data_IF_511681144214
#
_entry.id   IF_511681144214
#
_cell.length_a   1.000
_cell.length_b   1.000
_cell.length_c   1.000
_cell.angle_alpha   90.00
_cell.angle_beta   90.00
_cell.angle_gamma   90.00
#
_symmetry.space_group_name_H-M   'P 1'
#
loop_
_entity.id
_entity.type
_entity.pdbx_description
1 polymer ?
#
# COMPACT_ATOMS: atom_id res chain seq x y z
N UNK A 1 5.99 -26.95 -5.26
CA UNK A 1 8.02 -26.37 -4.16
C UNK A 1 7.47 -24.91 -3.89
N UNK A 2 7.51 -24.81 -2.51
CA UNK A 2 7.19 -23.56 -2.48
C UNK A 2 8.65 -22.51 -2.56
N UNK A 3 8.51 -21.48 -3.51
CA UNK A 3 9.30 -20.83 -3.80
C UNK A 3 9.17 -19.53 -2.51
N UNK A 4 10.56 -19.83 -1.68
CA UNK A 4 10.53 -18.62 -0.83
C UNK A 4 11.67 -17.46 -1.85
N UNK A 5 10.78 -16.57 -2.06
CA UNK A 5 11.84 -15.32 -2.21
C UNK A 5 12.39 -14.92 -0.78
N UNK A 6 13.35 -14.56 -0.83
CA UNK A 6 13.95 -14.46 -0.22
C UNK A 6 13.93 -12.06 0.09
N UNK A 7 12.77 -12.43 1.17
CA UNK A 7 12.60 -11.08 1.83
C UNK A 7 13.50 -10.75 2.70
N UNK A 8 14.61 -10.56 2.65
CA UNK A 8 16.49 -10.79 3.34
C UNK A 8 16.14 -8.98 3.95
N UNK A 9 16.36 -8.84 4.98
CA UNK A 9 16.57 -7.80 6.04
C UNK A 9 15.22 -7.16 6.95
N UNK A 10 14.62 -7.57 7.79
CA UNK A 10 13.73 -7.24 8.57
C UNK A 10 14.27 -8.38 10.24
N UNK A 11 15.58 -8.49 9.94
CA UNK A 11 16.27 -9.10 11.18
C UNK A 11 16.84 -8.27 11.58
N UNK A 12 16.61 -7.24 13.07
CA UNK A 12 16.73 -7.19 14.12
C UNK A 12 18.42 -6.76 14.44
N UNK A 13 18.57 -5.37 13.90
CA UNK A 13 19.63 -5.32 14.20
C UNK A 13 19.27 -3.99 15.63
N UNK A 14 19.09 -4.35 17.04
CA UNK A 14 19.00 -3.50 17.98
C UNK A 14 20.15 -2.91 18.05
N UNK A 15 20.58 -1.97 17.36
CA UNK A 15 21.15 -1.45 17.43
C UNK A 15 20.79 -0.04 19.17
N UNK A 16 21.32 -1.14 20.08
CA UNK A 16 21.24 -0.49 21.52
C UNK A 16 22.04 1.14 21.04
N UNK A 17 21.34 2.05 21.17
CA UNK A 17 21.57 3.87 20.74
C UNK A 17 22.41 3.15 22.74
N UNK A 18 23.30 3.18 23.39
CA UNK A 18 23.71 3.28 24.41
C UNK A 18 24.40 4.89 24.22
N UNK A 19 23.92 5.84 24.29
CA UNK A 19 24.35 7.13 24.64
C UNK A 19 24.85 7.21 26.20
N UNK A 20 26.13 6.24 25.72
CA UNK A 20 27.06 6.80 27.60
C UNK A 20 28.64 6.48 26.96
N UNK A 21 29.04 7.52 26.46
CA UNK A 21 30.56 7.96 26.66
C UNK A 21 31.40 7.40 25.13
N UNK A 22 32.29 8.74 24.94
CA UNK A 22 33.30 8.89 24.22
C UNK A 22 33.98 7.85 23.35
N UNK A 23 33.28 6.59 22.82
CA UNK A 23 33.89 5.94 22.12
C UNK A 23 34.21 6.17 20.82
N UNK A 24 35.45 6.10 20.87
CA UNK A 24 36.25 7.04 19.28
C UNK A 24 35.06 5.90 18.17
N UNK A 25 34.64 6.35 16.96
CA UNK A 25 34.22 5.79 15.90
C UNK A 25 35.11 4.74 15.78
N UNK A 26 34.31 3.69 15.60
CA UNK A 26 35.33 2.28 14.75
C UNK A 26 34.91 1.61 14.00
N UNK A 27 36.24 2.18 13.03
CA UNK A 27 36.21 1.80 11.60
C UNK A 27 35.84 0.15 10.87
N UNK A 28 35.98 -0.50 10.13
CA UNK A 28 35.71 -1.99 9.85
C UNK A 28 36.72 -1.67 8.48
N UNK A 29 37.36 -2.68 8.35
CA UNK A 29 38.32 -3.43 6.86
C UNK A 29 37.99 -4.78 6.79
N UNK A 30 37.65 -5.47 5.59
CA UNK A 30 37.88 -6.51 5.01
C UNK A 30 38.35 -6.34 3.43
N UNK A 31 38.63 -7.62 3.00
CA UNK A 31 38.76 -7.71 1.56
C UNK A 31 37.89 -6.95 0.51
N UNK A 32 36.65 -6.84 0.67
CA UNK A 32 35.92 -6.26 -0.08
C UNK A 32 35.31 -5.12 0.03
N UNK A 33 35.31 -4.51 1.77
CA UNK A 33 34.24 -3.32 1.86
C UNK A 33 35.49 -2.88 3.46
N UNK A 34 36.01 -1.33 2.79
CA UNK A 34 36.13 -0.27 4.15
C UNK A 34 35.29 0.05 4.40
N UNK A 35 34.78 0.40 5.45
CA UNK A 35 34.18 0.90 6.51
C UNK A 35 34.15 2.39 7.67
N UNK A 36 34.57 3.22 7.15
CA UNK A 36 34.94 4.82 8.48
C UNK A 36 34.14 4.40 9.38
N UNK A 37 33.23 4.60 9.23
CA UNK A 37 32.15 4.16 10.69
C UNK A 37 30.87 3.58 10.83
N UNK A 38 30.70 2.61 11.59
CA UNK A 38 29.62 1.34 11.62
C UNK A 38 28.97 1.46 13.07
N UNK A 39 29.75 2.23 14.05
CA UNK A 39 29.17 2.76 15.56
C UNK A 39 29.36 4.08 16.06
N UNK A 40 27.92 4.16 16.90
CA UNK A 40 27.82 5.79 17.00
C UNK A 40 27.84 6.71 15.76
N UNK A 41 26.99 6.34 14.97
CA UNK A 41 26.78 7.07 13.30
C UNK A 41 25.62 8.06 14.15
N UNK A 42 26.56 9.30 13.85
CA UNK A 42 25.36 10.67 13.64
C UNK A 42 24.13 10.27 12.31
N UNK A 43 23.23 10.29 12.78
CA UNK A 43 22.65 10.79 11.52
C UNK A 43 21.63 11.86 11.64
N UNK A 44 21.31 12.18 10.13
CA UNK A 44 20.31 13.36 10.15
C UNK A 44 19.27 13.38 11.14
N UNK A 45 18.08 14.45 11.17
CA UNK A 45 16.73 14.86 12.21
C UNK A 45 16.22 13.58 11.42
N UNK A 46 15.38 12.99 12.23
CA UNK A 46 14.81 12.32 11.77
C UNK A 46 13.90 12.95 12.93
N UNK A 47 12.23 13.62 12.09
CA UNK A 47 11.38 14.41 12.68
C UNK A 47 10.28 13.02 13.96
N UNK A 48 10.18 13.65 15.00
CA UNK A 48 9.38 12.45 15.75
C UNK A 48 8.17 12.73 15.68
N UNK A 49 7.06 11.40 15.52
CA UNK A 49 5.86 11.97 15.44
C UNK A 49 5.22 12.69 16.37
N UNK A 50 3.96 12.61 15.87
CA UNK A 50 3.36 13.99 17.02
C UNK A 50 2.34 13.19 18.00
N UNK A 51 2.26 14.02 18.94
CA UNK A 51 1.31 13.39 20.04
C UNK A 51 0.24 12.91 19.59
N UNK A 52 -0.41 11.67 20.00
CA UNK A 52 -1.25 11.12 19.45
C UNK A 52 -2.70 11.77 20.12
N UNK A 53 -3.58 12.36 19.03
CA UNK A 53 -4.74 13.23 19.68
C UNK A 53 -6.15 12.11 19.80
N UNK A 54 -6.77 13.11 21.05
CA UNK A 54 -7.95 12.32 20.91
C UNK A 54 -8.93 11.99 19.06
N UNK A 55 -8.72 13.33 18.88
CA UNK A 55 -9.35 13.08 16.91
C UNK A 55 -8.83 11.69 16.56
N UNK A 56 -6.92 11.33 16.36
CA UNK A 56 -6.95 10.20 15.92
C UNK A 56 -7.35 9.33 16.39
N UNK A 57 -7.73 9.26 18.12
CA UNK A 57 -8.21 7.92 18.91
C UNK A 57 -9.82 7.52 18.17
N UNK A 58 -10.40 8.88 17.89
CA UNK A 58 -11.51 8.70 17.55
C UNK A 58 -11.83 8.52 15.77
N UNK A 59 -11.05 8.71 15.34
CA UNK A 59 -10.73 7.83 13.91
C UNK A 59 -10.17 6.66 13.87
N UNK A 60 -9.57 6.18 14.77
CA UNK A 60 -9.45 5.07 14.35
C UNK A 60 -10.28 3.86 15.24
N UNK A 61 -11.18 4.53 16.24
CA UNK A 61 -12.21 3.60 16.72
C UNK A 61 -13.24 3.64 15.42
N UNK A 62 -13.43 5.29 14.88
CA UNK A 62 -14.52 4.83 13.72
C UNK A 62 -14.20 3.63 12.75
N UNK A 63 -12.92 3.48 11.99
CA UNK A 63 -12.75 2.87 11.60
C UNK A 63 -13.09 1.41 11.65
N UNK A 64 -12.63 0.71 13.50
CA UNK A 64 -13.32 -0.32 13.75
C UNK A 64 -14.88 -0.18 13.76
N UNK A 65 -15.39 0.47 13.96
CA UNK A 65 -16.88 0.73 14.08
C UNK A 65 -17.64 0.23 12.50
N UNK A 66 -16.84 0.76 11.17
CA UNK A 66 -16.92 0.69 9.91
C UNK A 66 -16.49 -0.95 9.26
N UNK A 67 -16.14 -1.30 9.93
CA UNK A 67 -15.34 -3.01 9.85
C UNK A 67 -16.65 -3.61 10.44
N UNK A 68 -17.28 -3.26 11.49
CA UNK A 68 -17.77 -3.96 12.41
C UNK A 68 -19.72 -3.73 11.81
N UNK A 69 -19.48 -2.99 10.74
CA UNK A 69 -21.04 -2.32 9.87
C UNK A 69 -21.89 -3.67 9.20
N UNK A 70 -22.65 -3.89 9.45
CA UNK A 70 -23.74 -4.52 8.94
C UNK A 70 -24.40 -4.35 7.99
N UNK A 71 -25.15 -4.90 7.05
CA UNK A 71 -25.96 -4.65 5.96
C UNK A 71 -27.15 -4.82 6.16
N UNK A 72 -28.10 -4.19 6.45
CA UNK A 72 -29.71 -4.72 6.37
C UNK A 72 -30.40 -4.27 5.28
N UNK A 73 -31.40 -5.21 4.63
CA UNK A 73 -32.21 -5.02 3.44
C UNK A 73 -33.28 -3.72 4.23
N UNK A 74 -33.44 -3.18 3.39
CA UNK A 74 -34.60 -2.05 3.31
C UNK A 74 -35.91 -2.54 2.30
N UNK A 75 -36.85 -2.89 2.86
CA UNK A 75 -38.30 -2.53 2.23
C UNK A 75 -38.90 -1.39 2.81
N UNK A 76 -40.24 -1.50 1.86
CA UNK A 76 -41.54 -0.74 1.90
C UNK A 76 -40.44 1.36 1.49
N UNK A 77 -39.84 1.31 1.25
CA UNK A 77 -39.34 2.76 0.78
C UNK A 77 -38.47 2.91 -0.53
N UNK A 78 -38.43 4.21 -0.95
CA UNK A 78 -37.56 4.32 -2.09
C UNK A 78 -35.74 4.46 -1.85
N UNK A 79 -35.21 4.46 -2.77
CA UNK A 79 -33.49 4.89 -2.41
C UNK A 79 -33.38 6.10 -2.25
N UNK A 80 -32.55 6.40 -0.98
CA UNK A 80 -32.20 7.75 -0.55
C UNK A 80 -30.60 7.63 -0.66
N UNK A 81 -29.99 8.92 -0.24
CA UNK A 81 -28.15 9.27 -0.26
C UNK A 81 -27.89 8.48 0.60
N UNK A 82 -26.82 7.50 1.00
CA UNK A 82 -26.41 6.97 1.57
C UNK A 82 -26.67 5.43 1.68
N UNK A 83 -27.69 4.85 0.84
CA UNK A 83 -28.26 3.42 0.75
C UNK A 83 -27.31 2.57 -0.27
N UNK A 84 -27.22 1.83 0.11
CA UNK A 84 -26.24 0.69 -0.97
C UNK A 84 -27.57 -0.14 -2.26
N UNK A 85 -27.57 -0.33 -2.93
CA UNK A 85 -28.74 -0.48 -3.75
C UNK A 85 -27.79 -1.32 -4.78
N UNK A 86 -28.18 -2.60 -4.60
CA UNK A 86 -27.72 -3.51 -6.13
C UNK A 86 -28.69 -3.21 -7.82
N UNK A 87 -28.27 -3.43 -8.50
CA UNK A 87 -28.07 -2.94 -9.36
C UNK A 87 -28.07 -3.50 -11.00
N UNK A 88 -28.68 -3.89 -11.97
CA UNK A 88 -28.37 -3.79 -13.13
C UNK A 88 -28.44 -2.51 -13.97
N UNK A 89 -27.27 -2.73 -14.87
CA UNK A 89 -26.68 -1.82 -16.06
C UNK A 89 -26.49 -1.99 -16.99
N UNK A 90 -26.96 -1.47 -18.14
CA UNK A 90 -27.01 -1.51 -19.58
C UNK A 90 -26.50 0.25 -20.07
N UNK A 91 -25.09 0.03 -20.10
CA UNK A 91 -25.10 1.41 -20.62
C UNK A 91 -24.94 1.45 -22.42
N UNK A 92 -25.68 2.38 -23.24
CA UNK A 92 -25.52 2.62 -24.71
C UNK A 92 -25.47 3.69 -24.96
N UNK A 93 -24.55 3.76 -26.47
CA UNK A 93 -24.47 5.05 -26.82
C UNK A 93 -24.95 5.03 -28.28
N UNK A 94 -25.59 6.01 -29.02
CA UNK A 94 -26.28 5.83 -30.29
C UNK A 94 -27.13 4.64 -30.17
N UNK A 95 -27.80 3.88 -29.03
CA UNK A 95 -28.58 2.95 -29.04
C UNK A 95 -27.99 1.58 -29.27
N UNK A 96 -26.73 1.26 -29.27
CA UNK A 96 -25.48 0.26 -29.14
C UNK A 96 -24.77 0.08 -27.62
N UNK A 97 -25.02 -0.99 -26.99
CA UNK A 97 -24.52 -1.23 -25.75
C UNK A 97 -22.61 -1.33 -26.11
N UNK A 98 -21.96 -0.77 -25.36
CA UNK A 98 -20.59 -0.14 -25.65
C UNK A 98 -20.10 -1.40 -24.06
N UNK A 99 -18.61 -2.19 -24.21
CA UNK A 99 -17.62 -2.76 -23.70
C UNK A 99 -17.28 -1.53 -22.43
N UNK A 100 -18.12 -2.60 -21.04
CA UNK A 100 -17.66 -2.01 -19.50
C UNK A 100 -18.71 -1.32 -19.57
N UNK A 101 -19.79 -0.69 -19.91
CA UNK A 101 -20.79 -0.57 -19.84
C UNK A 101 -22.00 -0.74 -19.37
N UNK A 102 -21.79 -2.18 -18.68
CA UNK A 102 -22.95 -3.06 -18.71
C UNK A 102 -22.61 -4.19 -17.59
N UNK A 103 -23.36 -3.78 -16.27
CA UNK A 103 -23.23 -5.00 -15.36
C UNK A 103 -24.98 -5.71 -14.44
N UNK A 104 -24.24 -6.78 -13.91
CA UNK A 104 -25.69 -6.85 -13.08
C UNK A 104 -25.37 -7.37 -11.89
N UNK A 105 -26.16 -7.65 -10.82
CA UNK A 105 -25.97 -7.31 -9.29
C UNK A 105 -24.95 -6.90 -8.58
N UNK A 106 -24.63 -5.63 -9.28
CA UNK A 106 -23.54 -4.47 -8.79
C UNK A 106 -24.19 -3.67 -7.83
N UNK A 107 -23.37 -4.18 -6.33
CA UNK A 107 -23.68 -3.03 -5.36
C UNK A 107 -22.92 -1.61 -5.62
N UNK A 108 -24.00 -0.33 -5.09
CA UNK A 108 -23.22 0.65 -5.19
C UNK A 108 -23.76 1.59 -4.04
N UNK A 109 -23.03 2.06 -3.57
CA UNK A 109 -23.08 3.18 -2.60
C UNK A 109 -23.64 4.36 -2.80
N UNK A 110 -24.84 5.29 -3.05
CA UNK A 110 -25.70 6.43 -3.39
C UNK A 110 -25.04 7.65 -2.50
N UNK A 111 -24.64 8.38 -3.47
CA UNK A 111 -23.26 9.34 -3.04
C UNK A 111 -21.60 8.83 -3.16
N UNK A 112 -21.81 7.70 -3.66
CA UNK A 112 -19.94 7.73 -3.26
C UNK A 112 -19.16 8.02 -4.72
N UNK A 113 -19.81 8.63 -5.49
CA UNK A 113 -19.20 9.23 -6.55
C UNK A 113 -18.60 8.54 -7.37
N UNK A 114 -18.79 7.18 -7.56
CA UNK A 114 -18.55 5.75 -8.15
C UNK A 114 -18.56 5.71 -9.57
N UNK A 115 -19.36 6.70 -9.81
CA UNK A 115 -20.00 6.68 -11.51
C UNK A 115 -19.77 8.01 -11.91
N UNK A 116 -20.11 8.12 -13.48
CA UNK A 116 -20.51 9.86 -14.11
C UNK A 116 -21.65 10.41 -12.95
N UNK A 117 -21.54 11.65 -12.89
CA UNK A 117 -22.09 12.85 -12.70
C UNK A 117 -23.78 12.41 -13.12
N UNK A 118 -24.81 12.85 -11.74
CA UNK A 118 -26.14 12.44 -12.07
C UNK A 118 -26.02 11.27 -12.20
N UNK A 119 -25.53 10.65 -12.52
CA UNK A 119 -25.90 8.23 -12.22
C UNK A 119 -26.70 7.87 -11.14
N UNK A 120 -25.61 7.94 -9.93
CA UNK A 120 -26.27 8.01 -8.69
C UNK A 120 -27.16 8.34 -8.34
N UNK A 121 -27.15 10.07 -8.39
CA UNK A 121 -28.73 10.56 -8.17
C UNK A 121 -29.60 10.53 -8.78
N UNK A 122 -29.55 10.20 -10.13
CA UNK A 122 -30.89 9.51 -11.24
C UNK A 122 -31.40 8.28 -10.21
N UNK A 123 -30.87 7.45 -9.31
CA UNK A 123 -31.29 6.25 -8.78
C UNK A 123 -32.67 6.61 -7.23
N UNK A 124 -32.16 7.88 -7.03
CA UNK A 124 -32.53 8.42 -5.70
C UNK A 124 -34.45 8.56 -6.14
N UNK A 125 -35.34 7.87 -5.31
CA UNK A 125 -36.51 7.92 -5.44
C UNK A 125 -37.55 6.75 -5.84
N UNK A 126 -36.45 5.45 -6.46
CA UNK A 126 -36.66 4.66 -7.31
C UNK A 126 -36.95 3.59 -6.31
N UNK A 127 -37.87 2.78 -6.40
CA UNK A 127 -38.01 1.29 -5.45
C UNK A 127 -37.04 0.21 -5.88
N UNK A 128 -37.05 -0.72 -5.35
CA UNK A 128 -36.53 -1.57 -5.89
C UNK A 128 -37.65 -2.82 -6.68
N UNK A 129 -37.08 -3.09 -7.97
CA UNK A 129 -38.18 -3.82 -8.77
C UNK A 129 -37.93 -2.55 -10.13
N UNK A 130 -38.31 -1.62 -9.74
CA UNK A 130 -37.82 -0.45 -10.43
C UNK A 130 -36.62 -0.44 -11.90
N UNK A 131 -37.36 -0.21 -12.83
CA UNK A 131 -36.56 -0.45 -14.06
C UNK A 131 -36.50 1.15 -14.79
N UNK A 132 -36.30 1.69 -15.22
CA UNK A 132 -35.66 3.00 -15.76
C UNK A 132 -34.62 3.78 -16.48
N UNK A 133 -34.80 4.38 -18.10
CA UNK A 133 -33.70 4.70 -18.52
C UNK A 133 -33.02 6.20 -18.14
N UNK A 134 -31.62 6.17 -17.79
CA UNK A 134 -31.10 7.77 -17.58
C UNK A 134 -30.35 7.81 -18.64
N UNK A 135 -30.13 9.49 -18.78
CA UNK A 135 -29.50 10.06 -19.82
C UNK A 135 -28.08 10.98 -19.10
N UNK A 136 -26.94 10.69 -19.56
CA UNK A 136 -25.95 11.34 -19.02
C UNK A 136 -25.16 11.69 -19.72
N UNK A 137 -24.09 12.52 -20.08
CA UNK A 137 -22.46 12.40 -20.45
C UNK A 137 -21.26 11.73 -19.95
N UNK A 138 -20.32 11.57 -20.69
CA UNK A 138 -18.95 11.16 -20.12
C UNK A 138 -18.75 12.46 -19.68
N UNK A 139 -17.38 12.97 -18.76
CA UNK A 139 -16.89 14.28 -18.93
C UNK A 139 -15.41 13.81 -20.06
N UNK A 140 -15.39 15.34 -20.15
CA UNK A 140 -14.24 15.27 -21.16
C UNK A 140 -13.13 15.21 -21.08
N UNK A 141 -13.00 14.97 -19.94
CA UNK A 141 -11.50 14.12 -18.85
C UNK A 141 -11.39 13.16 -18.74
N UNK A 142 -12.50 12.06 -18.91
CA UNK A 142 -13.01 10.45 -18.74
C UNK A 142 -11.76 9.98 -19.57
N UNK A 143 -11.49 8.76 -18.44
CA UNK A 143 -9.66 7.66 -18.85
C UNK A 143 -9.66 7.39 -20.27
N UNK A 144 -11.13 6.87 -20.86
CA UNK A 144 -11.25 6.24 -22.32
C UNK A 144 -11.31 7.22 -23.31
N UNK A 145 -10.96 7.75 -23.95
CA UNK A 145 -11.16 8.56 -25.44
C UNK A 145 -11.69 8.35 -26.06
N UNK A 146 -12.59 7.19 -26.23
CA UNK A 146 -13.60 6.64 -26.84
C UNK A 146 -14.97 6.74 -26.12
N UNK A 147 -14.91 7.55 -25.12
CA UNK A 147 -16.26 7.84 -24.06
C UNK A 147 -15.80 8.96 -23.76
N UNK A 148 -14.93 9.64 -23.32
CA UNK A 148 -15.18 11.33 -23.20
C UNK A 148 -16.06 12.05 -24.39
N UNK A 149 -16.50 12.69 -23.36
CA UNK A 149 -17.28 13.72 -23.69
C UNK A 149 -19.11 13.47 -24.62
N UNK A 150 -19.56 12.19 -24.68
CA UNK A 150 -20.30 11.34 -25.22
C UNK A 150 -21.39 11.51 -24.57
N UNK A 151 -22.56 11.55 -24.94
CA UNK A 151 -23.58 10.75 -24.63
C UNK A 151 -24.14 9.76 -24.44
N UNK A 152 -24.54 9.37 -23.56
CA UNK A 152 -25.07 7.95 -23.13
C UNK A 152 -26.10 7.73 -22.66
N UNK A 153 -26.76 6.48 -23.12
CA UNK A 153 -28.33 5.91 -21.93
C UNK A 153 -28.31 4.81 -21.29
N UNK A 154 -28.18 4.94 -19.92
CA UNK A 154 -28.09 3.61 -19.37
C UNK A 154 -29.30 3.20 -19.09
N UNK A 155 -29.89 1.76 -19.21
CA UNK A 155 -31.13 1.22 -18.91
C UNK A 155 -30.94 1.00 -17.24
N UNK A 156 -31.51 1.55 -16.50
CA UNK A 156 -30.97 0.92 -14.51
C UNK A 156 -32.34 0.09 -13.99
N UNK A 157 -31.88 -1.23 -13.41
CA UNK A 157 -32.65 -1.70 -12.84
C UNK A 157 -32.35 -2.33 -10.86
N UNK A 158 -33.11 -1.30 -10.52
CA UNK A 158 -33.33 -1.54 -9.01
C UNK A 158 -33.51 -2.73 -8.29
N UNK A 159 -32.77 -3.88 -8.09
CA UNK A 159 -32.63 -4.83 -7.40
C UNK A 159 -33.26 -5.05 -5.75
N UNK A 160 -32.25 -4.66 -5.59
CA UNK A 160 -32.74 -4.72 -4.17
C UNK A 160 -32.08 -3.37 -3.64
N UNK A 161 -32.72 -2.85 -1.85
CA UNK A 161 -31.86 -1.35 -1.38
C UNK A 161 -31.17 -2.41 0.19
N UNK A 162 -30.73 -2.10 0.56
CA UNK A 162 -29.74 -1.92 2.02
C UNK A 162 -29.26 -0.60 2.82
N UNK A 163 -28.96 -0.57 3.60
CA UNK A 163 -28.59 0.49 4.40
C UNK A 163 -27.30 0.08 5.33
N UNK A 164 -25.75 0.52 5.02
CA UNK A 164 -25.28 0.47 5.79
C UNK A 164 -25.31 0.05 7.38
N UNK A 165 -25.07 -0.39 8.78
CA UNK A 165 -25.73 -0.29 9.73
C UNK A 165 -24.60 -0.47 10.48
N UNK A 166 -23.56 0.70 11.03
CA UNK A 166 -22.66 0.80 11.79
C UNK A 166 -22.92 0.83 13.31
N UNK A 167 -22.43 0.15 13.97
CA UNK A 167 -22.89 -0.26 15.67
C UNK A 167 -22.40 1.33 16.16
N UNK A 168 -22.71 1.39 17.38
CA UNK A 168 -22.71 2.24 18.45
C UNK A 168 -21.73 1.86 19.05
N UNK A 169 -20.76 3.23 19.42
CA UNK A 169 -19.60 2.13 20.32
C UNK A 169 -20.22 2.30 22.01
N UNK A 170 -19.87 0.87 22.39
CA UNK A 170 -20.79 0.70 23.94
C UNK A 170 -19.79 0.03 24.38
N UNK A 171 -20.03 -0.15 25.72
CA UNK A 171 -19.28 -1.25 26.30
C UNK A 171 -19.70 -2.45 25.95
N UNK A 172 -20.53 -3.04 25.60
CA UNK A 172 -21.31 -4.51 25.05
C UNK A 172 -20.26 -4.66 23.79
N UNK A 173 -20.37 -3.26 22.60
CA UNK A 173 -19.54 -3.59 21.52
C UNK A 173 -17.97 -3.53 21.67
N UNK A 174 -17.46 -3.03 23.11
CA UNK A 174 -15.82 -3.10 22.77
C UNK A 174 -15.75 -4.56 23.25
N UNK A 175 -16.48 -5.18 24.38
CA UNK A 175 -16.45 -6.43 24.93
C UNK A 175 -16.41 -7.39 23.54
N UNK A 176 -17.17 -7.05 22.17
CA UNK A 176 -16.67 -7.98 21.21
C UNK A 176 -15.26 -8.38 20.23
N UNK A 177 -15.40 -6.36 20.10
CA UNK A 177 -13.76 -6.52 19.28
C UNK A 177 -12.49 -6.16 20.28
N UNK A 178 -12.34 -5.98 21.68
CA UNK A 178 -11.09 -5.96 22.15
C UNK A 178 -11.54 -7.10 23.16
N UNK A 179 -9.85 -7.54 23.49
CA UNK A 179 -9.50 -9.23 24.61
C UNK A 179 -9.22 -8.30 26.02
N UNK A 180 -8.64 -6.87 25.82
CA UNK A 180 -7.89 -6.34 26.73
C UNK A 180 -9.67 -5.57 27.48
N UNK A 181 -10.20 -4.23 26.70
CA UNK A 181 -10.41 -3.55 27.27
C UNK A 181 -12.09 -4.00 27.48
N UNK A 182 -12.86 -3.66 28.65
CA UNK A 182 -14.56 -4.05 28.78
C UNK A 182 -15.11 -2.63 28.51
N UNK A 183 -14.89 -1.61 28.96
CA UNK A 183 -15.69 -0.44 28.79
C UNK A 183 -14.97 0.47 27.71
N UNK A 184 -16.08 1.88 27.21
CA UNK A 184 -15.63 2.62 25.94
C UNK A 184 -14.21 3.39 26.90
N UNK A 185 -14.30 3.79 27.87
CA UNK A 185 -13.03 4.51 28.44
C UNK A 185 -11.91 3.83 28.30
N UNK A 186 -11.87 2.16 28.64
CA UNK A 186 -10.51 1.87 28.66
C UNK A 186 -10.00 1.34 27.12
N UNK A 187 -10.79 1.37 26.30
CA UNK A 187 -10.76 1.02 25.05
C UNK A 187 -10.36 2.25 24.47
N UNK A 188 -10.50 3.39 24.62
CA UNK A 188 -9.77 4.85 24.34
C UNK A 188 -8.16 4.98 24.57
N UNK A 189 -8.10 4.42 25.64
CA UNK A 189 -7.01 4.48 26.75
C UNK A 189 -6.13 3.34 25.42
N UNK A 190 -6.69 2.07 25.29
CA UNK A 190 -6.16 1.06 24.31
C UNK A 190 -5.61 1.12 23.28
N UNK A 191 -6.63 1.60 22.70
CA UNK A 191 -6.70 2.46 21.02
C UNK A 191 -5.50 3.61 20.93
N UNK A 192 -5.74 4.61 22.17
CA UNK A 192 -4.12 5.86 22.17
C UNK A 192 -2.84 5.06 22.09
N UNK A 193 -3.06 3.77 23.33
CA UNK A 193 -1.73 3.43 23.58
C UNK A 193 -0.91 2.46 22.10
N UNK A 194 -1.75 2.23 21.86
CA UNK A 194 -1.71 1.06 20.32
C UNK A 194 -0.94 2.13 19.37
N UNK A 195 -1.97 3.38 18.98
CA UNK A 195 -1.16 4.08 18.21
C UNK A 195 -0.34 4.84 18.54
N UNK A 196 0.13 5.28 19.93
CA UNK A 196 1.40 5.66 20.70
C UNK A 196 2.46 4.57 20.02
N UNK A 197 2.38 3.52 20.44
CA UNK A 197 3.67 2.47 20.29
C UNK A 197 3.64 2.35 18.35
N UNK A 198 2.90 2.44 17.84
CA UNK A 198 2.95 2.42 16.26
C UNK A 198 3.95 3.25 15.53
N UNK A 199 3.37 4.58 16.30
CA UNK A 199 4.15 5.91 16.29
C UNK A 199 5.54 5.80 16.72
N UNK A 200 5.84 5.16 17.55
CA UNK A 200 7.58 4.94 18.20
C UNK A 200 7.91 3.87 17.38
N UNK A 201 7.11 2.98 17.08
CA UNK A 201 7.93 1.80 16.21
C UNK A 201 8.58 2.32 14.79
N UNK A 202 7.62 3.18 14.32
CA UNK A 202 7.81 3.97 12.76
C UNK A 202 9.26 4.62 12.88
N UNK A 203 9.15 5.31 14.03
CA UNK A 203 10.03 6.40 14.33
C UNK A 203 11.28 5.66 14.49
N UNK A 204 11.23 4.78 15.51
CA UNK A 204 12.49 3.83 15.22
C UNK A 204 12.78 2.90 14.13
N UNK A 205 11.79 2.63 13.47
CA UNK A 205 12.30 1.91 12.35
C UNK A 205 12.95 2.87 10.76
N UNK A 206 12.42 4.33 11.31
CA UNK A 206 13.12 5.51 10.50
C UNK A 206 14.87 5.76 10.97
N UNK A 207 14.78 5.86 12.08
CA UNK A 207 16.41 5.83 13.01
C UNK A 207 16.97 4.65 12.49
N UNK A 208 16.48 3.45 12.20
CA UNK A 208 17.28 2.55 11.63
C UNK A 208 17.86 2.52 10.44
N UNK A 209 16.93 2.97 9.33
CA UNK A 209 16.54 3.35 8.33
C UNK A 209 18.24 4.42 7.97
N UNK A 210 18.43 5.42 8.98
CA UNK A 210 19.32 6.59 8.62
C UNK A 210 20.24 6.31 9.38
N UNK A 211 20.48 5.49 9.97
CA UNK A 211 21.77 5.11 10.50
C UNK A 211 22.23 4.16 9.74
N UNK A 212 21.56 3.08 9.01
CA UNK A 212 21.90 1.91 8.17
C UNK A 212 22.58 3.00 6.94
N UNK A 213 21.97 3.45 6.76
CA UNK A 213 21.89 4.36 5.32
C UNK A 213 23.39 5.12 5.49
N UNK A 214 23.39 5.54 6.46
CA UNK A 214 25.16 6.75 6.88
C UNK A 214 25.95 5.29 6.89
N UNK A 215 25.79 4.14 7.36
CA UNK A 215 26.96 3.38 7.46
C UNK A 215 27.19 3.13 5.73
N UNK A 216 26.30 3.05 5.29
CA UNK A 216 26.39 2.25 3.84
C UNK A 216 27.02 3.70 3.22
N UNK A 217 26.66 5.08 3.21
CA UNK A 217 27.77 5.91 2.70
C UNK A 217 28.80 6.66 3.21
N UNK A 218 29.30 5.95 4.50
CA UNK A 218 30.41 5.62 5.38
C UNK A 218 31.33 4.55 4.68
N UNK A 219 30.74 3.64 3.74
CA UNK A 219 31.58 2.58 3.46
C UNK A 219 31.66 2.57 1.69
N UNK A 220 33.52 2.25 1.53
CA UNK A 220 33.88 2.17 0.51
C UNK A 220 33.76 1.06 0.37
N UNK A 221 33.79 0.50 -1.36
CA UNK A 221 33.57 -1.18 -1.38
C UNK A 221 34.88 -0.81 -2.04
N UNK A 222 35.49 -1.79 -2.14
CA UNK A 222 37.21 -1.92 -2.67
C UNK A 222 37.13 -3.33 -3.78
N UNK A 223 36.12 -4.21 -3.69
CA UNK A 223 36.22 -5.28 -5.05
C UNK A 223 34.77 -5.70 -4.57
N UNK A 224 34.10 -5.96 -5.70
CA UNK A 224 32.66 -6.18 -5.70
C UNK A 224 33.08 -8.20 -6.43
N UNK A 225 32.22 -9.05 -5.45
CA UNK A 225 32.49 -10.57 -6.17
C UNK A 225 31.71 -10.53 -7.46
N UNK A 226 32.21 -10.60 -8.84
CA UNK A 226 31.65 -10.05 -9.77
C UNK A 226 30.22 -11.24 -9.80
N UNK A 227 30.65 -12.22 -9.32
CA UNK A 227 29.23 -13.67 -9.37
C UNK A 227 27.91 -13.24 -9.12
N UNK A 228 28.22 -12.26 -7.37
CA UNK A 228 26.92 -11.78 -6.87
C UNK A 228 26.64 -10.82 -7.46
N UNK A 229 27.22 -10.05 -7.84
CA UNK A 229 26.64 -8.80 -8.68
C UNK A 229 25.37 -9.20 -10.14
N UNK A 230 26.49 -10.17 -10.97
CA UNK A 230 25.74 -10.82 -12.04
C UNK A 230 24.47 -11.62 -11.38
N UNK A 231 24.19 -12.32 -10.45
CA UNK A 231 23.72 -13.37 -10.00
C UNK A 231 22.20 -12.25 -9.73
N UNK A 232 22.54 -11.35 -9.09
CA UNK A 232 21.40 -9.92 -9.14
C UNK A 232 21.15 -9.46 -10.27
N UNK A 233 22.33 -8.95 -10.79
CA UNK A 233 21.77 -8.78 -12.39
C UNK A 233 20.53 -9.81 -13.55
N UNK A 234 20.99 -10.99 -13.24
CA UNK A 234 20.17 -11.75 -13.84
C UNK A 234 18.93 -11.98 -13.81
N UNK A 235 18.61 -11.97 -11.91
CA UNK A 235 17.13 -12.52 -11.35
C UNK A 235 16.60 -11.01 -12.06
N UNK A 236 16.89 -9.61 -11.80
CA UNK A 236 16.23 -8.75 -12.36
C UNK A 236 15.95 -8.69 -13.29
N UNK A 237 16.71 -8.61 -13.81
CA UNK A 237 16.36 -8.96 -15.64
C UNK A 237 15.48 -9.82 -16.12
N UNK A 238 15.44 -11.40 -15.61
CA UNK A 238 14.60 -12.22 -15.77
C UNK A 238 13.25 -12.20 -15.11
N UNK A 239 12.99 -11.34 -13.89
CA UNK A 239 11.66 -10.99 -13.41
C UNK A 239 11.06 -9.90 -14.68
N UNK A 240 11.70 -9.36 -15.09
CA UNK A 240 10.83 -8.07 -16.51
C UNK A 240 10.83 -9.14 -17.57
N UNK A 241 11.83 -9.65 -17.95
CA UNK A 241 11.31 -10.74 -19.18
C UNK A 241 9.95 -11.54 -18.68
N UNK A 242 10.14 -12.24 -17.23
CA UNK A 242 8.64 -12.42 -17.04
C UNK A 242 7.61 -12.02 -17.12
N UNK A 243 7.80 -10.78 -16.88
CA UNK A 243 6.59 -9.94 -16.95
C UNK A 243 6.12 -9.36 -18.40
N UNK A 244 7.23 -9.30 -19.10
CA UNK A 244 7.50 -8.77 -20.70
C UNK A 244 6.38 -9.95 -21.04
N UNK A 245 6.47 -11.31 -21.02
CA UNK A 245 6.19 -12.74 -21.64
C UNK A 245 4.55 -12.73 -21.27
N UNK A 246 4.21 -12.22 -19.46
CA UNK A 246 2.21 -12.83 -18.73
C UNK A 246 1.55 -11.31 -19.33
N UNK A 247 2.46 -10.37 -20.10
CA UNK A 247 1.80 -9.10 -21.22
C UNK A 247 1.56 -9.47 -22.43
N UNK A 248 2.19 -10.53 -22.93
CA UNK A 248 2.68 -10.88 -24.49
C UNK A 248 3.51 -9.69 -25.52
N UNK A 249 4.12 -9.23 -24.19
CA UNK A 249 5.51 -7.81 -24.90
C UNK A 249 6.53 -8.60 -24.83
N UNK A 250 7.15 -7.83 -26.08
CA UNK A 250 8.87 -8.02 -25.86
C UNK A 250 9.30 -7.50 -24.88
N UNK A 251 10.77 -7.92 -24.18
CA UNK A 251 11.75 -7.38 -23.30
C UNK A 251 11.59 -6.13 -23.61
N UNK A 252 12.04 -5.55 -24.77
CA UNK A 252 12.39 -4.45 -25.37
C UNK A 252 11.32 -3.28 -25.28
N UNK A 253 9.87 -3.77 -25.58
CA UNK A 253 8.45 -2.93 -25.70
C UNK A 253 8.20 -2.88 -24.21
N UNK A 254 8.07 -3.78 -23.47
CA UNK A 254 8.30 -3.73 -21.82
C UNK A 254 8.70 -2.34 -21.25
N UNK A 255 10.16 -2.69 -21.34
CA UNK A 255 11.19 -1.18 -20.89
C UNK A 255 10.65 0.04 -21.59
N UNK A 256 10.57 0.38 -22.81
CA UNK A 256 10.04 1.29 -23.44
C UNK A 256 9.14 1.63 -22.75
N UNK A 257 7.99 1.05 -22.79
CA UNK A 257 6.04 1.45 -22.64
C UNK A 257 6.69 1.71 -21.37
N UNK A 258 6.67 1.01 -19.98
CA UNK A 258 6.84 1.24 -18.46
C UNK A 258 8.04 1.75 -18.43
N UNK A 259 9.07 2.22 -18.97
CA UNK A 259 10.38 2.81 -18.26
C UNK A 259 10.68 4.33 -18.88
N UNK A 260 10.10 3.91 -20.35
CA UNK A 260 10.35 5.45 -20.72
C UNK A 260 12.05 5.38 -21.24
N UNK A 261 12.56 4.39 -21.46
CA UNK A 261 13.76 4.31 -21.46
C UNK A 261 14.43 3.19 -22.39
N UNK A 262 16.06 2.91 -22.95
CA UNK A 262 15.93 1.86 -23.69
C UNK A 262 16.53 0.56 -22.80
N UNK A 263 16.60 -0.49 -23.38
CA UNK A 263 17.06 -1.83 -22.67
C UNK A 263 18.61 -1.16 -22.10
N UNK A 264 19.50 -0.60 -22.79
CA UNK A 264 20.24 -0.73 -22.60
C UNK A 264 21.32 0.58 -21.49
N UNK A 265 20.00 1.38 -20.93
CA UNK A 265 19.76 2.36 -20.59
C UNK A 265 19.38 1.74 -19.26
N UNK A 266 18.51 0.96 -19.54
CA UNK A 266 17.56 0.02 -18.07
C UNK A 266 19.21 -1.12 -17.89
N UNK A 267 19.46 -1.67 -18.39
CA UNK A 267 20.44 -2.68 -17.67
C UNK A 267 21.15 -2.36 -16.87
N UNK A 268 22.13 -0.60 -17.25
CA UNK A 268 22.90 -0.20 -16.42
C UNK A 268 22.89 0.50 -15.54
N UNK A 269 21.20 0.62 -15.19
CA UNK A 269 20.37 0.74 -13.87
C UNK A 269 20.04 -0.34 -12.98
N UNK A 270 20.44 -1.47 -13.59
CA UNK A 270 20.13 -2.98 -12.89
C UNK A 270 21.62 -3.36 -12.70
N UNK A 271 22.33 -2.91 -13.54
CA UNK A 271 23.91 -3.04 -12.57
C UNK A 271 24.09 -1.99 -11.38
N UNK A 272 23.97 -1.42 -11.59
CA UNK A 272 24.02 -0.12 -10.77
C UNK A 272 23.40 -0.50 -9.29
N UNK A 273 21.74 -1.11 -9.03
CA UNK A 273 21.02 -1.63 -8.47
C UNK A 273 21.40 -3.27 -8.02
N UNK A 274 22.20 -3.68 -8.62
CA UNK A 274 22.81 -4.73 -8.00
C UNK A 274 23.92 -4.66 -7.46
N UNK A 275 24.86 -3.64 -7.86
CA UNK A 275 26.12 -3.39 -7.05
C UNK A 275 25.84 -2.63 -5.63
N UNK A 276 24.13 -2.04 -5.47
CA UNK A 276 24.19 -1.49 -4.48
C UNK A 276 23.69 -2.64 -3.21
N UNK A 277 23.15 -3.34 -3.72
CA UNK A 277 22.64 -4.78 -3.16
C UNK A 277 23.96 -5.49 -2.83
N UNK A 278 24.64 -5.76 -3.65
CA UNK A 278 25.81 -6.41 -3.23
C UNK A 278 26.71 -5.91 -1.88
N UNK A 279 26.92 -4.65 -2.17
CA UNK A 279 27.04 -3.58 -1.08
C UNK A 279 26.26 -3.75 0.09
N UNK A 280 25.47 -3.80 0.30
CA UNK A 280 24.44 -4.06 1.57
C UNK A 280 24.77 -5.25 2.40
N UNK A 281 24.87 -5.92 1.64
CA UNK A 281 25.49 -7.67 1.87
C UNK A 281 26.54 -7.81 2.30
N UNK A 282 27.63 -7.14 1.91
CA UNK A 282 29.15 -7.21 1.77
C UNK A 282 29.62 -6.70 3.34
N UNK A 283 28.61 -5.57 3.65
CA UNK A 283 28.63 -4.41 4.97
C UNK A 283 27.94 -5.67 5.84
N UNK A 284 26.81 -5.63 5.81
CA UNK A 284 25.98 -6.72 6.91
C UNK A 284 26.82 -7.71 7.58
N UNK A 285 27.63 -8.73 6.33
CA UNK A 285 28.30 -9.63 6.76
C UNK A 285 29.41 -9.14 7.46
N UNK A 286 30.25 -8.64 7.15
CA UNK A 286 31.18 -7.65 7.35
C UNK A 286 31.16 -7.27 8.85
N UNK A 287 30.04 -6.91 9.27
CA UNK A 287 29.38 -6.27 10.25
C UNK A 287 29.16 -7.43 12.07
N UNK A 288 28.76 -8.41 10.85
CA UNK A 288 28.05 -9.39 11.28
C UNK A 288 29.10 -10.63 12.17
N UNK A 289 30.35 -10.69 11.20
CA UNK A 289 31.24 -11.37 11.51
C UNK A 289 32.24 -10.78 12.87
N UNK A 290 32.29 -9.48 12.49
CA UNK A 290 33.28 -8.54 14.07
C UNK A 290 32.55 -8.81 15.08
N UNK A 291 30.57 -8.54 14.70
CA UNK A 291 30.27 -8.59 16.56
C UNK A 291 29.53 -9.92 16.54
N UNK A 292 30.19 -11.14 15.92
CA UNK A 292 29.76 -12.33 15.79
C UNK A 292 27.99 -12.82 16.15
N UNK A 293 27.16 -11.87 15.51
CA UNK A 293 26.12 -12.17 14.86
C UNK A 293 25.96 -13.14 14.10
N UNK A 294 25.36 -13.78 14.43
CA UNK A 294 24.62 -14.95 13.43
C UNK A 294 23.85 -14.58 12.85
N UNK A 295 24.03 -14.50 11.01
CA UNK A 295 23.10 -14.53 9.94
C UNK A 295 21.98 -15.71 9.65
N UNK A 296 20.71 -15.41 9.85
CA UNK A 296 19.85 -16.74 9.40
C UNK A 296 20.05 -16.54 7.88
N UNK A 297 20.13 -17.77 7.28
CA UNK A 297 20.21 -17.96 6.20
C UNK A 297 18.85 -17.44 4.75
#
# INVERSE_FOLDING_TARGET
>A
MKKKVAMLLTGVMAVSLMMTGCQSAKGLETENVKISVYKGVEVDKVDKPSEVTDDDVNTQIQSVLDENSTTEEVTGRAVKKGDTVTIDFVGKMNGEAFDGGSSTDYPLEIGSNSFIDGFEDSIIGHNAGDTFDWNGKFPENYGSSDLAGKDVTFTITVKSISKKKTPKLTDKFVKKVSKESKTVKEYKEEVKKSLEEDNEKTYNDSLQQAAWQKVLDNTKVKKYPEKDVKKIEDSLISQYKSVAKAYNMSYDDLIKQQMGTTVEKFEKQVTKAAKSSVKQTLVTKAIADKENIKLDD
#
